data_IF_878000324095
#
_entry.id   IF_878000324095
#
_cell.length_a   1.000
_cell.length_b   1.000
_cell.length_c   1.000
_cell.angle_alpha   90.00
_cell.angle_beta   90.00
_cell.angle_gamma   90.00
#
_symmetry.space_group_name_H-M   'P 1'
#
loop_
_entity.id
_entity.type
_entity.pdbx_description
1 polymer ?
#
# COMPACT_ATOMS: atom_id res chain seq x y z
N UNK A 1 -46.57 19.43 -19.55
CA UNK A 1 -46.10 18.45 -18.92
C UNK A 1 -44.91 18.25 -18.17
N UNK A 2 -44.61 18.36 -16.82
CA UNK A 2 -43.19 18.07 -15.97
C UNK A 2 -42.81 16.66 -15.58
N UNK A 3 -42.23 16.13 -16.59
CA UNK A 3 -41.20 14.79 -16.65
C UNK A 3 -40.90 14.69 -15.61
N UNK A 4 -41.51 13.91 -14.19
CA UNK A 4 -40.51 13.74 -12.88
C UNK A 4 -39.92 12.42 -13.59
N UNK A 5 -38.36 12.20 -13.44
CA UNK A 5 -37.16 11.62 -13.47
C UNK A 5 -37.22 10.41 -11.98
N UNK A 6 -37.89 9.66 -12.23
CA UNK A 6 -37.95 8.55 -10.98
C UNK A 6 -36.40 8.13 -10.74
N UNK A 7 -36.02 8.74 -9.48
CA UNK A 7 -34.99 7.91 -9.53
C UNK A 7 -35.24 6.48 -8.32
N UNK A 8 -34.73 5.51 -9.42
CA UNK A 8 -34.65 4.04 -8.70
C UNK A 8 -33.94 3.70 -7.51
N UNK A 9 -34.97 3.96 -6.71
CA UNK A 9 -34.34 3.09 -5.27
C UNK A 9 -33.87 2.05 -5.18
N UNK A 10 -32.84 1.42 -5.88
CA UNK A 10 -32.80 0.09 -5.15
C UNK A 10 -31.95 -0.04 -4.14
N UNK A 11 -32.74 -1.38 -3.36
CA UNK A 11 -32.29 -1.52 -2.02
C UNK A 11 -30.78 -1.83 -1.86
N UNK A 12 -30.76 -0.80 -0.31
CA UNK A 12 -29.35 -0.35 -0.32
C UNK A 12 -29.16 -1.14 0.93
N UNK A 13 -29.54 -2.32 1.38
CA UNK A 13 -29.62 -2.96 2.75
C UNK A 13 -28.00 -2.76 3.92
N UNK A 14 -27.57 -3.99 2.86
CA UNK A 14 -26.10 -3.76 3.39
C UNK A 14 -25.06 -2.84 3.80
N UNK A 15 -25.37 -1.45 3.42
CA UNK A 15 -25.04 -0.76 3.42
C UNK A 15 -25.02 0.39 4.53
N UNK A 16 -26.65 0.13 4.68
CA UNK A 16 -27.22 1.02 5.68
C UNK A 16 -27.49 0.93 7.13
N UNK A 17 -27.26 -0.57 7.15
CA UNK A 17 -27.64 -1.62 8.58
C UNK A 17 -26.88 -0.82 9.79
N UNK A 18 -26.02 0.04 9.99
CA UNK A 18 -25.19 0.46 11.05
C UNK A 18 -24.81 1.96 10.87
N UNK A 19 -25.67 3.18 9.81
CA UNK A 19 -24.91 3.71 10.08
C UNK A 19 -26.32 4.49 10.77
N UNK A 20 -25.32 5.78 11.91
CA UNK A 20 -26.10 6.89 12.53
C UNK A 20 -27.33 7.74 11.56
N UNK A 21 -28.00 8.44 12.15
CA UNK A 21 -29.20 8.81 10.86
C UNK A 21 -28.93 9.92 10.29
N UNK A 22 -27.74 9.98 9.97
CA UNK A 22 -27.26 11.37 9.60
C UNK A 22 -26.20 11.58 8.55
N UNK A 23 -26.09 9.93 8.11
CA UNK A 23 -25.23 9.81 6.63
C UNK A 23 -26.07 9.82 5.38
N UNK A 24 -26.28 10.98 4.71
CA UNK A 24 -26.62 11.41 3.70
C UNK A 24 -25.96 10.69 2.61
N UNK A 25 -26.58 9.80 1.47
CA UNK A 25 -25.65 9.21 0.81
C UNK A 25 -25.70 10.32 -0.64
N UNK A 26 -24.71 10.88 -1.25
CA UNK A 26 -24.57 11.75 -2.14
C UNK A 26 -24.71 10.72 -3.56
N UNK A 27 -23.99 9.55 -4.05
CA UNK A 27 -23.52 8.93 -4.89
C UNK A 27 -23.47 7.39 -4.58
N UNK A 28 -23.96 6.89 -5.95
CA UNK A 28 -23.22 5.26 -5.97
C UNK A 28 -22.94 5.31 -7.74
N UNK A 29 -22.24 4.25 -7.60
CA UNK A 29 -21.20 4.56 -8.63
C UNK A 29 -21.16 3.07 -9.15
N UNK A 30 -21.38 2.14 -10.57
CA UNK A 30 -21.06 1.16 -10.38
C UNK A 30 -20.15 0.67 -11.51
N UNK A 31 -19.10 -0.17 -10.94
CA UNK A 31 -17.62 -0.03 -11.70
C UNK A 31 -17.61 -1.31 -12.14
N UNK A 32 -17.24 -2.18 -13.30
CA UNK A 32 -17.18 -3.68 -14.09
C UNK A 32 -18.19 -3.36 -15.20
N UNK A 33 -18.59 -4.83 -15.87
CA UNK A 33 -18.08 -6.51 -14.76
C UNK A 33 -16.47 -6.73 -15.49
N UNK A 34 -16.19 -7.51 -14.16
CA UNK A 34 -14.78 -8.06 -14.09
C UNK A 34 -14.83 -9.17 -14.07
N UNK A 35 -14.37 -9.75 -15.28
CA UNK A 35 -14.79 -11.64 -15.34
C UNK A 35 -13.53 -11.76 -14.63
N UNK A 36 -13.83 -13.36 -13.47
CA UNK A 36 -12.69 -13.97 -13.23
C UNK A 36 -13.17 -15.57 -12.95
N UNK A 37 -12.78 -16.44 -13.68
CA UNK A 37 -12.82 -17.73 -13.93
C UNK A 37 -14.33 -18.07 -14.61
N UNK A 38 -14.78 -17.39 -15.81
CA UNK A 38 -15.71 -17.25 -16.28
C UNK A 38 -17.09 -16.73 -15.52
N UNK A 39 -17.24 -16.27 -14.36
CA UNK A 39 -17.79 -15.45 -13.88
C UNK A 39 -17.82 -13.97 -13.92
N UNK A 40 -18.72 -13.03 -13.70
CA UNK A 40 -18.94 -11.54 -13.91
C UNK A 40 -19.67 -11.03 -12.64
N UNK A 41 -18.41 -9.56 -12.47
CA UNK A 41 -18.82 -9.30 -11.00
C UNK A 41 -18.69 -7.93 -11.06
N UNK A 42 -19.90 -7.07 -10.53
CA UNK A 42 -19.23 -5.45 -10.49
C UNK A 42 -19.43 -5.15 -9.31
N UNK A 43 -18.31 -3.91 -8.78
CA UNK A 43 -18.22 -2.97 -7.87
C UNK A 43 -18.98 -1.93 -7.60
N UNK A 44 -19.40 -2.03 -6.62
CA UNK A 44 -20.21 -0.81 -6.33
C UNK A 44 -20.36 -0.05 -5.17
N UNK A 45 -19.79 1.11 -5.75
CA UNK A 45 -19.36 2.26 -4.86
C UNK A 45 -20.29 3.38 -4.20
N UNK A 46 -20.25 3.44 -2.72
CA UNK A 46 -21.69 4.20 -2.16
C UNK A 46 -20.39 5.92 -1.80
N UNK A 47 -20.22 6.81 -1.94
CA UNK A 47 -19.84 7.76 -1.81
C UNK A 47 -21.00 8.76 -0.72
N UNK A 48 -20.84 9.41 0.71
CA UNK A 48 -20.82 9.93 1.92
C UNK A 48 -20.98 11.44 0.91
N UNK A 49 -22.37 12.30 1.56
CA UNK A 49 -22.76 13.11 0.34
C UNK A 49 -21.68 14.65 1.63
N UNK A 50 -21.59 13.82 2.89
CA UNK A 50 -20.52 15.07 3.70
C UNK A 50 -18.99 15.37 2.61
N UNK A 51 -18.45 16.72 3.19
CA UNK A 51 -17.59 17.04 2.17
C UNK A 51 -16.57 16.20 1.40
N UNK A 52 -16.56 16.38 0.50
CA UNK A 52 -14.87 15.44 -0.14
C UNK A 52 -15.50 14.35 -1.19
N UNK A 53 -16.85 13.12 -1.28
CA UNK A 53 -16.75 12.34 -2.19
C UNK A 53 -16.38 11.03 -1.40
N UNK A 54 -16.22 11.03 0.07
CA UNK A 54 -15.36 9.90 0.91
C UNK A 54 -16.01 8.78 0.43
N UNK A 55 -15.31 7.65 -0.17
CA UNK A 55 -16.10 6.35 -0.14
C UNK A 55 -16.53 5.77 0.98
N UNK A 56 -17.83 5.50 1.62
CA UNK A 56 -18.80 4.88 2.81
C UNK A 56 -18.22 3.19 2.51
N UNK A 57 -18.60 2.94 1.74
CA UNK A 57 -19.61 1.48 1.19
C UNK A 57 -19.00 1.09 0.51
N UNK A 58 -17.93 -0.23 0.01
CA UNK A 58 -18.27 -1.13 -1.57
C UNK A 58 -18.71 -2.52 -0.78
N UNK A 59 -19.41 -2.66 -2.37
CA UNK A 59 -20.03 -4.17 -2.46
C UNK A 59 -19.17 -4.98 -3.82
N UNK A 60 -19.05 -6.07 -3.90
CA UNK A 60 -19.44 -6.53 -4.96
C UNK A 60 -20.22 -7.66 -5.03
N UNK A 61 -20.80 -7.41 -6.24
CA UNK A 61 -22.16 -8.38 -6.50
C UNK A 61 -21.68 -9.10 -7.84
N UNK A 62 -22.48 -9.97 -7.84
CA UNK A 62 -22.08 -11.05 -9.32
C UNK A 62 -23.33 -10.53 -10.36
N UNK A 63 -23.16 -11.31 -11.53
CA UNK A 63 -24.29 -10.88 -12.42
C UNK A 63 -25.65 -10.92 -12.04
N UNK A 64 -26.23 -12.03 -11.51
CA UNK A 64 -27.43 -12.38 -10.66
C UNK A 64 -27.83 -11.22 -9.94
N UNK A 65 -27.08 -10.46 -8.81
CA UNK A 65 -27.24 -9.13 -8.52
C UNK A 65 -26.90 -9.89 -6.73
N UNK A 66 -26.10 -11.29 -6.23
CA UNK A 66 -25.74 -12.01 -5.25
C UNK A 66 -24.43 -11.07 -4.80
N UNK A 67 -24.85 -10.47 -3.57
CA UNK A 67 -23.52 -10.03 -2.67
C UNK A 67 -22.56 -10.88 -2.21
N UNK A 68 -21.34 -10.63 -2.89
CA UNK A 68 -20.42 -11.38 -2.22
C UNK A 68 -18.56 -10.81 -1.29
N UNK A 69 -19.04 -9.64 -1.15
CA UNK A 69 -18.15 -8.57 -0.39
C UNK A 69 -18.93 -7.62 0.15
N UNK A 70 -18.68 -7.03 0.99
CA UNK A 70 -19.12 -5.75 2.13
C UNK A 70 -17.78 -4.98 2.39
N UNK A 71 -17.95 -3.78 2.64
CA UNK A 71 -16.78 -3.52 3.43
C UNK A 71 -17.24 -1.86 3.81
N UNK A 72 -17.80 -1.23 4.82
CA UNK A 72 -18.28 -0.14 5.29
C UNK A 72 -16.67 0.65 5.92
N UNK A 73 -16.59 1.52 5.59
CA UNK A 73 -15.52 2.68 5.65
C UNK A 73 -16.30 3.21 6.74
N UNK A 74 -15.65 3.48 8.19
CA UNK A 74 -15.64 4.67 8.82
C UNK A 74 -15.82 5.92 8.30
N UNK A 75 -16.62 6.88 8.61
CA UNK A 75 -16.20 8.34 8.45
C UNK A 75 -14.52 8.35 9.33
N UNK A 76 -13.98 8.53 8.69
CA UNK A 76 -12.40 8.80 9.13
C UNK A 76 -12.50 10.31 9.36
N UNK A 77 -12.14 10.78 10.82
CA UNK A 77 -11.42 12.45 10.98
C UNK A 77 -10.84 12.78 10.14
N UNK A 78 -9.57 12.40 9.54
CA UNK A 78 -8.72 12.53 8.85
C UNK A 78 -8.32 12.05 7.24
N UNK A 79 -9.58 11.49 6.38
CA UNK A 79 -9.45 11.54 5.23
C UNK A 79 -10.34 12.46 4.28
N UNK A 80 -9.89 13.51 3.49
CA UNK A 80 -10.34 14.61 2.75
C UNK A 80 -11.06 14.33 1.55
N UNK A 81 -10.31 13.29 1.32
CA UNK A 81 -10.98 12.15 -0.59
C UNK A 81 -10.78 11.18 -0.20
N UNK A 82 -11.56 10.06 -0.54
CA UNK A 82 -10.42 8.69 -1.46
C UNK A 82 -11.54 8.00 -2.58
N UNK A 83 -10.76 7.46 -3.24
CA UNK A 83 -10.77 6.85 -4.35
C UNK A 83 -10.68 4.97 -4.30
N UNK A 84 -11.77 4.26 -4.70
CA UNK A 84 -11.75 3.27 -5.06
C UNK A 84 -11.53 3.04 -6.21
N UNK A 85 -10.10 2.11 -6.49
CA UNK A 85 -9.92 2.19 -8.46
C UNK A 85 -9.71 0.13 -8.45
N UNK A 86 -11.26 -0.26 -8.57
CA UNK A 86 -10.94 -1.82 -8.96
C UNK A 86 -10.30 -1.97 -9.88
N UNK A 87 -9.40 -3.65 -9.94
CA UNK A 87 -8.85 -4.41 -11.27
C UNK A 87 -8.78 -5.63 -10.99
N UNK A 88 -8.43 -6.09 -12.12
CA UNK A 88 -8.57 -8.15 -12.30
C UNK A 88 -6.89 -7.81 -11.82
N UNK A 89 -6.46 -8.77 -10.86
CA UNK A 89 -5.31 -8.89 -10.98
C UNK A 89 -4.86 -10.22 -11.44
N UNK A 90 -3.97 -10.53 -12.06
CA UNK A 90 -3.29 -11.40 -12.99
C UNK A 90 -2.25 -11.90 -12.48
N UNK A 91 -2.01 -13.45 -12.26
CA UNK A 91 -0.56 -13.86 -11.45
C UNK A 91 -0.61 -15.43 -11.82
N UNK A 92 0.88 -15.95 -11.61
CA UNK A 92 0.70 -17.55 -11.59
C UNK A 92 -0.55 -18.04 -10.61
N UNK A 93 -1.40 -18.86 -10.59
CA UNK A 93 -1.95 -19.91 -9.77
C UNK A 93 -3.75 -19.08 -10.09
N UNK A 94 -3.84 -18.18 -10.56
CA UNK A 94 -5.15 -17.55 -10.62
C UNK A 94 -4.97 -16.20 -10.89
N UNK A 95 -6.60 -15.65 -11.04
CA UNK A 95 -7.06 -13.97 -10.68
C UNK A 95 -7.68 -13.76 -9.73
N UNK A 96 -7.82 -12.59 -9.69
CA UNK A 96 -8.22 -11.94 -8.23
C UNK A 96 -9.04 -10.42 -8.76
N UNK A 97 -10.11 -9.92 -7.70
CA UNK A 97 -10.12 -9.07 -8.25
C UNK A 97 -9.47 -8.27 -6.85
N UNK A 98 -8.44 -7.18 -6.99
CA UNK A 98 -7.84 -6.30 -6.39
C UNK A 98 -9.06 -4.58 -6.06
N UNK A 99 -8.96 -4.45 -5.11
CA UNK A 99 -9.70 -3.22 -4.83
C UNK A 99 -8.54 -2.35 -4.01
N UNK A 100 -8.22 -1.39 -5.06
CA UNK A 100 -6.95 -0.18 -4.34
C UNK A 100 -7.97 0.93 -3.62
N UNK A 101 -7.95 1.20 -2.41
CA UNK A 101 -8.34 2.02 -1.92
C UNK A 101 -7.54 3.44 -1.59
N UNK A 102 -7.44 4.47 -2.33
CA UNK A 102 -6.34 5.31 -2.23
C UNK A 102 -6.59 6.57 -1.29
N UNK A 103 -6.07 6.95 -0.47
CA UNK A 103 -6.68 8.31 0.80
C UNK A 103 -5.91 9.93 0.18
N UNK A 104 -6.70 10.49 -0.43
CA UNK A 104 -6.24 11.48 -0.92
C UNK A 104 -5.66 12.33 0.64
N UNK A 105 -5.14 12.67 0.52
CA UNK A 105 -4.20 13.45 1.92
C UNK A 105 -2.83 14.01 1.88
N UNK A 106 -2.51 14.87 2.99
CA UNK A 106 -1.09 14.58 2.64
C UNK A 106 -0.90 14.22 4.24
N UNK A 107 0.53 13.31 4.09
CA UNK A 107 0.38 12.63 3.04
C UNK A 107 -0.41 11.48 2.63
N UNK A 108 -0.15 11.24 1.35
CA UNK A 108 -1.50 9.86 1.01
C UNK A 108 -0.53 8.35 1.03
N UNK A 109 -2.05 8.00 1.43
CA UNK A 109 -1.70 6.06 1.63
C UNK A 109 -2.44 5.60 1.01
N UNK A 110 -2.87 4.16 0.67
CA UNK A 110 -3.54 2.97 0.07
C UNK A 110 -3.59 2.15 0.93
N UNK A 111 -4.70 1.43 0.60
CA UNK A 111 -5.92 0.15 1.46
C UNK A 111 -5.32 -0.71 -0.19
N UNK A 112 -4.98 -2.05 -0.15
CA UNK A 112 -5.46 -3.25 -0.86
C UNK A 112 -6.21 -4.71 -0.31
N UNK A 113 -7.36 -4.27 -1.06
CA UNK A 113 -7.92 -5.65 -0.90
C UNK A 113 -7.72 -6.66 -1.97
N UNK A 114 -7.78 -7.98 -1.80
CA UNK A 114 -7.47 -9.00 -2.74
C UNK A 114 -8.26 -9.93 -2.77
N UNK A 115 -9.43 -10.08 -3.37
CA UNK A 115 -10.07 -11.00 -3.37
C UNK A 115 -10.04 -11.96 -4.00
N UNK A 116 -10.09 -13.11 -4.08
CA UNK A 116 -9.96 -14.58 -5.32
C UNK A 116 -11.41 -15.57 -5.20
N UNK A 117 -11.50 -15.85 -6.20
CA UNK A 117 -12.43 -16.69 -6.34
C UNK A 117 -12.64 -18.08 -5.87
N UNK A 118 -13.42 -18.50 -5.27
CA UNK A 118 -13.47 -19.64 -4.61
C UNK A 118 -14.97 -20.70 -4.86
N UNK A 119 -14.51 -21.93 -5.01
CA UNK A 119 -16.06 -22.44 -4.87
C UNK A 119 -17.39 -21.60 -5.39
N UNK A 120 -16.90 -20.84 -6.41
CA UNK A 120 -18.05 -19.79 -7.07
C UNK A 120 -18.19 -18.09 -6.53
N UNK A 121 -17.16 -18.42 -5.33
CA UNK A 121 -17.45 -17.03 -4.23
C UNK A 121 -16.33 -16.00 -4.31
N UNK A 122 -16.24 -14.97 -4.75
CA UNK A 122 -15.15 -14.27 -4.39
C UNK A 122 -14.89 -14.12 -2.39
N UNK A 123 -13.97 -14.34 -2.01
CA UNK A 123 -13.28 -14.21 -0.32
C UNK A 123 -11.68 -13.76 -0.43
N UNK A 124 -11.80 -12.53 0.43
CA UNK A 124 -10.70 -11.97 0.93
C UNK A 124 -8.94 -13.24 0.77
N UNK A 125 -8.61 -13.05 0.41
CA UNK A 125 -7.27 -13.58 -0.02
C UNK A 125 -6.44 -13.22 1.51
N UNK A 126 -6.60 -12.58 1.96
CA UNK A 126 -5.82 -11.86 3.42
C UNK A 126 -6.57 -10.82 3.79
N UNK A 127 -6.50 -10.26 5.01
CA UNK A 127 -6.49 -8.85 6.08
C UNK A 127 -6.27 -7.34 4.96
N UNK A 128 -6.87 -6.47 4.61
CA UNK A 128 -6.26 -5.29 3.85
C UNK A 128 -5.10 -5.32 3.52
N UNK A 129 -4.19 -5.11 2.71
CA UNK A 129 -2.78 -4.22 3.06
C UNK A 129 -3.21 -2.94 2.91
N UNK A 130 -2.44 -2.34 4.09
CA UNK A 130 -2.22 -0.74 4.38
C UNK A 130 -0.64 -0.72 4.25
N UNK A 131 -0.47 0.38 3.24
CA UNK A 131 0.98 1.44 3.07
C UNK A 131 0.23 2.62 3.64
N UNK A 132 0.82 3.47 4.70
CA UNK A 132 0.83 4.57 4.82
C UNK A 132 2.05 5.47 4.54
N UNK A 133 1.44 6.39 3.58
CA UNK A 133 2.43 7.33 3.03
C UNK A 133 3.03 6.85 2.04
N UNK A 134 2.33 6.22 0.87
CA UNK A 134 2.56 5.78 0.25
C UNK A 134 1.63 4.91 -1.25
N UNK A 135 1.75 3.89 -1.36
CA UNK A 135 1.08 3.59 -2.77
C UNK A 135 1.35 1.75 -2.89
N UNK A 136 1.04 1.18 -4.36
CA UNK A 136 1.17 0.06 -4.90
C UNK A 136 1.42 0.57 -6.17
N UNK A 137 2.95 -0.64 -6.83
CA UNK A 137 3.62 -0.45 -7.97
C UNK A 137 3.24 -1.83 -8.52
N UNK A 138 2.62 -2.00 -9.84
CA UNK A 138 1.97 -1.27 -10.76
C UNK A 138 0.94 -0.54 -9.68
N UNK A 139 1.20 0.99 -10.54
CA UNK A 139 -0.01 1.53 -9.99
C UNK A 139 -1.56 1.45 -10.49
N UNK A 140 -2.78 1.27 -9.70
CA UNK A 140 -4.07 1.16 -10.00
C UNK A 140 -4.54 1.26 -11.59
N UNK A 141 -4.54 0.62 -12.48
CA UNK A 141 -4.58 1.06 -13.77
C UNK A 141 -5.70 2.01 -13.95
N UNK A 142 -5.89 2.85 -14.85
CA UNK A 142 -6.44 4.34 -15.50
C UNK A 142 -7.73 3.66 -16.62
N UNK A 143 -8.64 3.89 -15.99
CA UNK A 143 -9.75 3.61 -17.30
C UNK A 143 -9.35 3.85 -18.71
N UNK A 144 -9.66 2.93 -19.63
CA UNK A 144 -10.80 1.80 -19.26
C UNK A 144 -9.17 0.34 -19.13
N UNK A 145 -8.33 0.33 -18.81
CA UNK A 145 -7.56 -0.56 -18.69
C UNK A 145 -8.00 -0.97 -17.09
N UNK A 146 -8.58 -2.36 -16.72
CA UNK A 146 -9.04 -2.80 -15.33
C UNK A 146 -8.29 -4.19 -15.06
N UNK A 147 -7.11 -4.38 -15.77
CA UNK A 147 -6.50 -5.46 -15.35
C UNK A 147 -4.62 -5.28 -14.91
N UNK A 148 -4.38 -6.12 -14.05
CA UNK A 148 -3.02 -5.37 -13.80
C UNK A 148 -2.00 -7.04 -13.42
N UNK A 149 -1.05 -7.06 -14.57
CA UNK A 149 -0.52 -8.41 -14.59
C UNK A 149 0.51 -7.93 -13.38
N UNK A 150 0.68 -8.62 -12.62
CA UNK A 150 1.52 -9.39 -10.99
C UNK A 150 3.07 -9.58 -12.11
N UNK A 151 4.02 -8.75 -11.72
CA UNK A 151 5.53 -9.22 -12.43
C UNK A 151 5.96 -11.09 -11.99
N UNK A 152 6.69 -11.27 -12.54
CA UNK A 152 7.06 -12.65 -12.12
C UNK A 152 7.65 -13.20 -10.59
N UNK A 153 6.72 -14.64 -10.52
CA UNK A 153 6.62 -14.92 -9.23
C UNK A 153 5.65 -14.37 -8.17
N UNK A 154 4.30 -13.64 -8.99
CA UNK A 154 3.39 -12.85 -8.50
C UNK A 154 3.41 -11.85 -7.23
N UNK A 155 4.99 -10.72 -7.64
CA UNK A 155 5.30 -9.56 -6.97
C UNK A 155 4.66 -8.05 -7.11
N UNK A 156 4.11 -7.79 -6.55
CA UNK A 156 3.46 -6.31 -6.44
C UNK A 156 4.76 -6.14 -5.08
N UNK A 157 4.80 -4.31 -5.97
CA UNK A 157 5.99 -3.74 -5.36
C UNK A 157 4.70 -2.55 -3.88
N UNK A 158 4.99 -2.92 -3.27
CA UNK A 158 4.42 -2.17 -2.02
C UNK A 158 5.12 -1.06 -1.24
N UNK A 159 5.29 0.51 -1.69
CA UNK A 159 6.00 1.75 -1.29
C UNK A 159 5.22 2.32 -0.53
N UNK A 160 6.15 2.90 0.63
CA UNK A 160 5.51 3.52 1.90
C UNK A 160 6.81 4.29 2.72
N UNK A 161 6.47 4.87 2.95
CA UNK A 161 7.55 6.47 3.95
C UNK A 161 7.98 5.51 5.13
N UNK A 162 9.18 5.73 5.45
CA UNK A 162 10.25 4.92 6.69
C UNK A 162 10.23 5.98 7.48
N UNK A 163 9.84 7.18 7.54
CA UNK A 163 10.28 8.24 8.40
C UNK A 163 11.52 8.76 7.78
N UNK A 164 12.41 8.78 6.56
CA UNK A 164 13.25 9.56 6.18
C UNK A 164 13.61 9.62 4.58
N UNK A 165 13.29 8.19 3.81
CA UNK A 165 12.28 7.93 2.65
C UNK A 165 11.81 7.01 2.18
N UNK A 166 11.35 6.77 1.41
CA UNK A 166 10.19 5.48 0.69
C UNK A 166 10.82 4.39 0.95
N UNK A 167 10.47 3.08 1.43
CA UNK A 167 10.96 1.42 1.18
C UNK A 167 9.90 1.16 0.15
N UNK A 168 10.82 0.63 -0.95
CA UNK A 168 10.03 -0.32 -1.81
C UNK A 168 10.45 -2.05 -1.15
N UNK A 169 9.09 -2.40 -0.65
CA UNK A 169 9.18 -3.73 -0.56
C UNK A 169 8.16 -4.58 -1.41
N UNK A 170 8.97 -5.45 -1.85
CA UNK A 170 8.34 -6.51 -2.72
C UNK A 170 7.51 -7.82 -1.96
N UNK A 171 6.05 -7.98 -2.18
CA UNK A 171 5.25 -8.62 -1.92
C UNK A 171 5.19 -9.63 -2.71
N UNK A 172 5.31 -10.77 -2.43
CA UNK A 172 4.92 -11.95 -2.96
C UNK A 172 2.92 -12.37 -2.55
N UNK A 173 2.22 -12.54 -3.53
CA UNK A 173 0.79 -13.04 -3.20
C UNK A 173 0.82 -14.27 -3.98
N UNK A 174 0.18 -15.38 -2.78
CA UNK A 174 0.07 -16.58 -3.73
C UNK A 174 -1.84 -16.61 -3.44
N UNK A 175 -1.92 -16.60 -5.30
CA UNK A 175 -3.40 -16.72 -5.59
C UNK A 175 -4.06 -17.75 -5.44
N UNK A 176 -3.29 -18.85 -4.77
CA UNK A 176 -4.09 -20.48 -4.97
C UNK A 176 -4.03 -20.45 -3.58
N UNK A 177 -3.37 -19.68 -2.78
CA UNK A 177 -3.79 -19.92 -1.02
C UNK A 177 -4.86 -20.41 -0.88
N UNK A 178 -5.14 -21.16 -0.08
CA UNK A 178 -6.00 -21.55 0.36
C UNK A 178 -6.02 -21.28 2.23
N UNK A 179 -6.67 -20.69 3.17
CA UNK A 179 -7.13 -20.84 4.49
C UNK A 179 -6.03 -19.83 5.65
N UNK A 180 -5.96 -19.68 6.57
CA UNK A 180 -5.15 -18.64 6.94
C UNK A 180 -3.62 -18.51 7.14
N UNK A 181 -3.11 -18.62 5.89
CA UNK A 181 -1.73 -18.93 5.90
C UNK A 181 -0.99 -17.54 5.55
N UNK A 182 0.19 -17.74 5.25
CA UNK A 182 1.32 -16.47 4.65
C UNK A 182 0.71 -16.54 2.94
N UNK A 183 -0.32 -16.01 3.07
CA UNK A 183 -1.22 -16.10 1.41
C UNK A 183 -0.24 -14.42 1.16
N UNK A 184 0.61 -13.75 1.80
CA UNK A 184 1.23 -12.49 1.17
C UNK A 184 2.30 -13.24 2.11
N UNK A 185 3.54 -12.36 1.65
CA UNK A 185 4.95 -12.53 2.30
C UNK A 185 5.91 -11.30 1.61
N UNK A 186 6.61 -11.07 2.17
CA UNK A 186 7.69 -10.31 2.03
C UNK A 186 9.05 -10.97 0.84
N UNK A 187 9.10 -10.62 -0.21
CA UNK A 187 9.94 -11.70 -1.01
C UNK A 187 11.28 -10.82 -1.75
N UNK A 188 12.18 -10.17 -0.50
CA UNK A 188 13.31 -9.17 -0.58
C UNK A 188 14.12 -10.01 0.08
N UNK A 189 15.80 -9.95 -1.25
CA UNK A 189 17.00 -10.71 -0.46
C UNK A 189 17.13 -10.91 0.97
N UNK A 190 17.89 -11.31 1.37
CA UNK A 190 18.41 -10.50 2.99
C UNK A 190 19.77 -10.90 2.89
N UNK A 191 20.24 -9.79 3.47
CA UNK A 191 21.39 -9.28 4.17
C UNK A 191 21.93 -10.20 4.96
N UNK A 192 23.33 -10.91 5.37
CA UNK A 192 24.16 -11.81 5.91
C UNK A 192 23.77 -11.61 7.72
N UNK A 193 22.91 -10.72 8.11
CA UNK A 193 22.93 -9.89 9.56
C UNK A 193 21.05 -10.43 9.68
N UNK A 194 20.50 -11.05 8.37
CA UNK A 194 19.05 -11.13 8.35
C UNK A 194 18.14 -9.96 8.17
N UNK A 195 18.43 -9.28 7.92
CA UNK A 195 18.06 -7.71 7.06
C UNK A 195 17.71 -7.97 5.84
N UNK A 196 16.29 -7.53 5.60
CA UNK A 196 15.79 -7.53 4.65
C UNK A 196 17.15 -6.12 3.53
N UNK A 197 16.88 -6.70 1.98
CA UNK A 197 17.36 -6.03 1.52
C UNK A 197 16.21 -4.74 0.69
N UNK A 198 16.39 -3.48 0.77
CA UNK A 198 14.76 -2.90 0.28
C UNK A 198 15.59 -1.64 -0.88
N UNK A 199 14.96 -1.65 -1.75
CA UNK A 199 15.50 -0.62 -2.85
C UNK A 199 14.87 0.48 -1.59
N UNK A 200 15.02 2.10 -2.05
CA UNK A 200 15.06 3.01 -1.37
C UNK A 200 14.49 3.69 -2.45
N UNK A 201 13.50 4.85 -2.60
CA UNK A 201 12.86 5.87 -3.39
C UNK A 201 12.94 7.10 -2.31
N UNK A 202 12.69 8.40 -3.53
CA UNK A 202 12.18 9.46 -2.74
C UNK A 202 12.76 10.00 -1.29
N UNK A 203 13.62 10.23 -1.49
CA UNK A 203 14.14 10.95 -0.53
C UNK A 203 14.92 12.79 0.11
N UNK A 204 14.21 12.96 0.99
CA UNK A 204 14.70 14.64 1.53
C UNK A 204 16.20 14.50 1.79
N UNK A 205 17.00 15.49 0.80
CA UNK A 205 17.79 15.94 0.82
C UNK A 205 17.74 16.80 1.81
N UNK A 206 18.60 17.21 2.58
CA UNK A 206 19.42 19.10 3.22
C UNK A 206 20.62 19.25 2.87
N UNK A 207 21.15 20.24 2.95
CA UNK A 207 22.54 20.62 3.32
C UNK A 207 23.58 20.38 4.14
N UNK A 208 24.34 19.63 4.40
CA UNK A 208 25.19 19.42 5.48
C UNK A 208 25.86 20.80 5.61
N UNK A 209 25.36 21.24 6.57
CA UNK A 209 25.51 22.74 7.18
C UNK A 209 26.89 22.82 7.84
N UNK A 210 27.52 22.02 8.68
CA UNK A 210 28.66 21.96 9.40
C UNK A 210 29.05 20.63 9.45
N UNK A 211 30.25 20.61 9.82
CA UNK A 211 31.30 19.32 9.83
C UNK A 211 30.82 18.38 11.19
N UNK A 212 30.39 17.24 10.43
CA UNK A 212 29.69 16.37 11.68
C UNK A 212 30.75 15.20 11.50
N UNK A 213 30.48 13.97 12.42
CA UNK A 213 31.22 12.62 12.23
C UNK A 213 29.89 11.53 12.55
N UNK A 214 29.94 10.44 11.62
CA UNK A 214 29.33 9.37 11.57
C UNK A 214 29.86 8.17 12.01
N UNK A 215 29.25 7.25 12.35
CA UNK A 215 29.81 5.32 12.70
C UNK A 215 29.82 4.61 11.25
N UNK A 216 31.19 4.22 10.50
CA UNK A 216 30.46 3.71 9.64
C UNK A 216 30.87 2.14 9.95
N UNK A 217 29.81 1.34 9.59
CA UNK A 217 29.73 -0.13 9.95
C UNK A 217 30.17 -1.07 8.68
N UNK A 218 31.15 -2.45 9.01
CA UNK A 218 31.26 -2.90 8.08
C UNK A 218 29.85 -4.14 7.53
N UNK A 219 29.01 -4.18 8.07
CA UNK A 219 27.77 -4.74 7.80
C UNK A 219 26.07 -4.46 8.77
N UNK A 220 25.51 -4.58 8.62
CA UNK A 220 23.90 -3.97 9.31
C UNK A 220 24.17 -4.97 10.93
N UNK A 221 23.91 -4.72 12.08
CA UNK A 221 24.41 -5.24 13.51
C UNK A 221 25.24 -5.19 13.68
N UNK A 222 26.30 -4.85 12.79
CA UNK A 222 28.34 -4.97 13.64
C UNK A 222 28.22 -4.02 14.86
N UNK A 223 29.23 -4.88 15.67
CA UNK A 223 29.18 -4.26 17.06
C UNK A 223 29.76 -2.77 17.16
N UNK A 224 30.77 -2.56 16.42
CA UNK A 224 31.55 -1.51 15.83
C UNK A 224 31.90 -1.59 15.00
N UNK A 225 31.54 0.14 14.03
CA UNK A 225 32.19 0.97 13.42
C UNK A 225 33.11 2.18 13.04
N UNK A 226 33.83 2.36 12.50
CA UNK A 226 34.59 3.42 12.43
C UNK A 226 34.31 4.49 12.46
N UNK A 227 34.95 5.93 13.35
CA UNK A 227 34.46 6.88 12.92
C UNK A 227 34.69 7.68 12.00
N UNK A 228 33.96 8.29 11.04
CA UNK A 228 34.12 9.20 9.76
C UNK A 228 33.34 10.13 9.64
N UNK A 229 34.70 11.40 9.31
CA UNK A 229 34.26 13.27 9.75
C UNK A 229 33.42 13.07 8.04
N UNK A 230 32.25 14.23 8.21
CA UNK A 230 31.66 14.44 7.20
C UNK A 230 31.63 15.83 7.15
N UNK A 231 32.49 16.63 6.03
CA UNK A 231 32.70 17.63 5.99
C UNK A 231 31.37 18.26 5.80
N UNK A 232 31.06 19.53 5.95
CA UNK A 232 30.47 21.06 5.62
C UNK A 232 30.32 20.92 4.07
N UNK A 233 29.01 20.81 3.22
CA UNK A 233 28.71 20.75 2.12
C UNK A 233 29.64 19.18 1.56
N UNK A 234 30.08 18.39 1.65
CA UNK A 234 29.64 17.17 1.56
C UNK A 234 28.73 16.37 0.91
N UNK A 235 28.82 15.20 0.10
CA UNK A 235 27.84 14.94 -0.72
C UNK A 235 27.54 13.16 -0.49
N UNK A 236 26.56 13.10 0.23
CA UNK A 236 27.32 11.52 0.69
C UNK A 236 26.14 10.91 -0.37
N UNK A 237 26.59 9.17 -1.04
CA UNK A 237 25.98 8.82 -2.06
C UNK A 237 25.22 7.51 -1.20
N UNK A 238 23.92 6.98 -1.47
CA UNK A 238 23.22 6.11 -0.93
C UNK A 238 23.57 4.66 -1.98
N UNK A 239 24.23 3.22 -1.41
CA UNK A 239 24.30 2.76 -2.41
C UNK A 239 23.02 1.40 -2.44
N UNK A 240 23.08 0.97 -0.89
CA UNK A 240 21.45 0.30 -0.55
C UNK A 240 21.85 0.43 0.64
N UNK A 241 20.16 -0.13 1.18
CA UNK A 241 19.63 -0.21 2.34
C UNK A 241 19.13 -1.34 2.51
N UNK A 242 19.27 -1.54 4.13
CA UNK A 242 18.58 -3.19 5.06
C UNK A 242 18.02 -2.53 5.44
N UNK A 243 16.57 -3.29 6.22
CA UNK A 243 15.55 -2.87 7.32
C UNK A 243 15.20 -4.35 7.49
N UNK A 244 14.65 -4.39 8.95
CA UNK A 244 13.58 -5.13 9.76
C UNK A 244 12.28 -4.72 8.69
N UNK A 245 11.56 -5.56 7.27
CA UNK A 245 10.46 -5.03 6.95
C UNK A 245 9.30 -6.22 7.49
N UNK A 246 8.28 -5.93 8.58
CA UNK A 246 7.14 -6.64 9.04
C UNK A 246 6.14 -6.55 8.39
N UNK A 247 5.19 -7.60 7.83
CA UNK A 247 3.85 -7.84 8.00
C UNK A 247 3.39 -7.68 9.41
N UNK A 248 3.18 -6.48 9.95
CA UNK A 248 2.26 -6.57 10.82
C UNK A 248 0.78 -6.77 10.86
N UNK A 249 0.24 -8.04 11.29
CA UNK A 249 -1.14 -8.59 11.09
C UNK A 249 -2.01 -8.12 12.61
N UNK A 250 -3.52 -7.46 11.86
CA UNK A 250 -4.40 -7.72 12.68
C UNK A 250 -5.47 -7.50 12.13
N UNK A 251 -6.33 -6.83 12.45
CA UNK A 251 -7.82 -6.45 11.06
C UNK A 251 -7.45 -6.00 9.91
N UNK A 252 -6.25 -5.40 9.60
CA UNK A 252 -5.53 -4.97 8.52
C UNK A 252 -3.81 -5.70 8.37
N UNK A 253 -3.15 -5.79 7.56
CA UNK A 253 -2.13 -5.97 7.43
C UNK A 253 -1.16 -5.06 7.25
N UNK A 254 -0.40 -3.99 8.30
CA UNK A 254 0.41 -3.01 8.13
C UNK A 254 1.63 -3.30 7.36
N UNK A 255 2.90 -2.44 7.16
CA UNK A 255 3.93 -2.69 6.52
C UNK A 255 4.85 -1.59 7.21
N UNK A 256 5.70 -2.58 8.05
CA UNK A 256 6.25 -1.90 8.79
C UNK A 256 7.97 -1.67 8.96
N UNK A 257 8.82 -0.63 8.67
CA UNK A 257 10.32 -1.03 8.04
C UNK A 257 10.74 -0.57 9.50
N UNK A 258 11.32 -1.43 10.23
CA UNK A 258 12.49 -0.98 11.90
C UNK A 258 13.53 -1.38 10.98
N UNK A 259 14.63 -1.23 11.90
CA UNK A 259 15.77 -1.12 12.23
C UNK A 259 16.59 -0.74 10.64
N UNK A 260 16.28 0.49 10.43
CA UNK A 260 16.83 0.99 8.95
C UNK A 260 18.30 1.35 9.01
N UNK A 261 19.18 0.52 8.01
CA UNK A 261 19.93 0.97 7.52
C UNK A 261 20.58 1.44 6.35
N UNK A 262 21.47 2.08 6.16
CA UNK A 262 22.10 2.79 5.00
C UNK A 262 23.41 2.28 4.53
N UNK A 263 24.00 1.65 3.58
CA UNK A 263 25.26 1.49 2.98
C UNK A 263 25.40 3.00 2.16
N UNK A 264 26.68 3.32 2.82
CA UNK A 264 27.05 5.10 2.05
C UNK A 264 27.94 4.80 1.86
N UNK A 265 28.63 5.75 0.56
CA UNK A 265 29.40 6.11 0.23
C UNK A 265 29.91 7.39 0.25
N UNK A 266 31.13 7.88 0.65
CA UNK A 266 32.07 8.80 1.17
C UNK A 266 33.36 8.87 0.79
N UNK A 267 33.29 9.70 -0.43
CA UNK A 267 35.02 9.53 -1.46
C UNK A 267 34.77 7.99 -1.59
N UNK A 268 36.27 8.08 -0.96
CA UNK A 268 36.65 6.12 -1.13
C UNK A 268 36.40 5.43 -0.15
N UNK A 269 35.52 5.98 0.68
CA UNK A 269 34.86 4.90 2.17
C UNK A 269 33.46 4.55 2.13
N UNK A 270 33.04 3.78 1.86
CA UNK A 270 31.85 2.89 2.03
C UNK A 270 31.70 2.24 3.35
N UNK A 271 30.44 2.10 3.83
CA UNK A 271 30.19 1.60 4.72
C UNK A 271 28.35 1.58 5.21
N UNK A 272 27.88 1.07 6.31
CA UNK A 272 26.44 0.92 6.22
C UNK A 272 26.36 2.08 7.43
N UNK A 273 25.55 3.07 7.58
CA UNK A 273 24.83 4.06 9.19
C UNK A 273 23.46 3.61 9.23
N UNK A 274 23.73 3.82 10.64
CA UNK A 274 22.10 3.19 11.36
C UNK A 274 21.36 4.77 11.36
N UNK A 275 20.27 4.38 11.14
CA UNK A 275 18.98 5.60 11.68
C UNK A 275 19.23 6.50 12.33
N UNK A 276 20.27 6.77 12.96
CA UNK A 276 20.42 7.82 14.10
C UNK A 276 21.77 9.09 13.50
N UNK A 277 22.17 8.22 12.73
CA UNK A 277 22.83 9.37 11.74
C UNK A 277 22.36 9.88 10.18
N UNK A 278 21.24 9.14 9.80
CA UNK A 278 20.58 10.19 9.24
C UNK A 278 20.68 11.53 8.73
N UNK A 279 20.45 12.16 9.61
CA UNK A 279 20.44 13.53 9.84
C UNK A 279 21.87 13.95 9.18
N UNK A 280 23.17 13.07 10.07
CA UNK A 280 24.53 13.40 9.59
C UNK A 280 24.91 13.37 8.38
N UNK A 281 24.19 12.86 7.68
CA UNK A 281 24.39 12.33 6.35
C UNK A 281 23.60 13.33 5.17
N UNK A 282 23.34 14.12 6.05
CA UNK A 282 22.29 15.12 4.72
C UNK A 282 20.91 14.57 4.53
N UNK A 283 20.20 13.53 5.16
CA UNK A 283 18.57 13.33 5.10
C UNK A 283 17.98 13.87 6.40
N UNK A 284 17.07 14.25 5.65
CA UNK A 284 15.44 14.90 6.13
C UNK A 284 14.63 13.86 6.10
N UNK A 285 13.36 14.25 7.46
CA UNK A 285 11.74 13.34 8.02
C UNK A 285 11.19 13.95 6.80
N UNK A 286 10.19 13.40 6.65
CA UNK A 286 9.09 13.89 6.26
C UNK A 286 8.18 14.07 7.41
N UNK A 287 7.85 15.93 7.86
CA UNK A 287 6.73 16.45 8.27
C UNK A 287 5.72 16.81 7.54
#
# INVERSE_FOLDING_TARGET
>A
MRRRRLVLLVIHAACVGAASPHVSIAQTEQIGPFRLGGHSFTVVVTRGAAEGGVVTCVQVRDARARLHYVHQLGPSEDVFSSTLVPARLEGRGGEALALYHLFDGMPPGADLVVLVLRDEQLVPLTPPITVAYGGFDPPPPAPPQRSVRLRARNLLDARFWAGWFTVVAPLALDLSCRGSGECVRLAASREPSGLALVRVEDEIRWPILADTTVLLYPSPRADSGEAVKVPAGARVELVRAAADVVLESGDTIQLVAREKWLMIRLGEREGWVREEDFGAIGLGTAG
#
